data_IF_602265775368
#
_entry.id   IF_602265775368
#
_cell.length_a   1.000
_cell.length_b   1.000
_cell.length_c   1.000
_cell.angle_alpha   90.00
_cell.angle_beta   90.00
_cell.angle_gamma   90.00
#
_symmetry.space_group_name_H-M   'P 1'
#
loop_
_entity.id
_entity.type
_entity.pdbx_description
1 polymer ?
#
# COMPACT_ATOMS: atom_id res chain seq x y z
N UNK A 1 12.44 -23.19 -30.60
CA UNK A 1 12.27 -23.01 -29.67
C UNK A 1 12.33 -21.78 -28.85
N UNK A 2 11.80 -20.35 -29.33
CA UNK A 2 11.64 -19.48 -28.50
C UNK A 2 10.74 -18.75 -28.84
N UNK A 3 9.77 -18.22 -27.46
CA UNK A 3 8.78 -17.15 -27.92
C UNK A 3 8.39 -16.70 -26.84
N UNK A 4 8.92 -15.51 -26.62
CA UNK A 4 8.30 -14.71 -25.41
C UNK A 4 6.76 -13.98 -25.65
N UNK A 5 6.01 -14.59 -25.14
CA UNK A 5 4.73 -13.38 -25.40
C UNK A 5 4.35 -11.98 -25.13
N UNK A 6 5.51 -11.10 -25.28
CA UNK A 6 5.19 -9.71 -25.08
C UNK A 6 4.68 -9.49 -26.80
N UNK A 7 3.83 -9.75 -27.30
CA UNK A 7 3.09 -9.11 -27.82
C UNK A 7 2.26 -7.32 -27.26
N UNK A 8 3.35 -6.62 -28.16
CA UNK A 8 3.22 -4.85 -28.25
C UNK A 8 1.80 -4.85 -29.34
N UNK A 9 1.00 -4.46 -28.94
CA UNK A 9 -0.61 -3.41 -30.34
C UNK A 9 -0.95 -2.28 -29.39
N UNK A 10 -0.66 -1.73 -29.92
CA UNK A 10 -1.82 0.01 -30.00
C UNK A 10 -1.64 0.79 -28.88
N UNK A 11 -1.37 1.58 -28.86
CA UNK A 11 -2.19 3.15 -28.58
C UNK A 11 -2.99 3.17 -29.29
N UNK A 12 -4.15 3.02 -28.32
CA UNK A 12 -5.64 3.48 -28.52
C UNK A 12 -5.83 5.07 -27.48
N UNK A 13 -5.34 5.98 -27.99
CA UNK A 13 -5.52 7.59 -27.57
C UNK A 13 -7.50 7.07 -27.64
N UNK A 14 -7.48 6.84 -26.63
CA UNK A 14 -9.53 6.86 -26.48
C UNK A 14 -9.75 7.97 -25.27
N UNK A 15 -9.84 9.14 -25.92
CA UNK A 15 -10.68 10.19 -25.10
C UNK A 15 -12.19 9.23 -24.59
N UNK A 16 -11.93 8.85 -23.01
CA UNK A 16 -13.26 8.48 -22.55
C UNK A 16 -13.64 9.26 -22.10
N UNK A 17 -14.51 10.44 -22.22
CA UNK A 17 -15.65 10.48 -21.33
C UNK A 17 -16.91 9.27 -20.62
N UNK A 18 -16.50 9.33 -19.41
CA UNK A 18 -17.14 8.77 -18.74
C UNK A 18 -18.38 7.82 -18.67
N UNK A 19 -18.73 6.68 -17.84
CA UNK A 19 -19.77 6.34 -17.49
C UNK A 19 -19.60 5.81 -16.17
N UNK A 20 -20.71 5.64 -15.49
CA UNK A 20 -20.45 5.51 -13.72
C UNK A 20 -20.33 4.31 -12.98
N UNK A 21 -20.03 3.52 -13.22
CA UNK A 21 -19.00 2.16 -12.51
C UNK A 21 -18.20 2.10 -12.17
N UNK A 22 -17.58 2.39 -11.13
CA UNK A 22 -16.48 2.56 -9.99
C UNK A 22 -15.33 3.29 -11.13
N UNK A 23 -15.74 4.43 -11.34
CA UNK A 23 -14.30 5.41 -11.93
C UNK A 23 -12.85 5.12 -11.49
N UNK A 24 -12.00 4.68 -11.97
CA UNK A 24 -10.45 5.05 -11.36
C UNK A 24 -10.17 6.67 -11.23
N UNK A 25 -9.60 6.30 -9.31
CA UNK A 25 -9.46 7.48 -9.16
C UNK A 25 -8.73 8.27 -9.72
N UNK A 26 -9.18 9.67 -9.65
CA UNK A 26 -8.25 11.01 -10.59
C UNK A 26 -6.73 10.64 -9.87
N UNK A 27 -5.55 11.30 -10.93
CA UNK A 27 -4.71 11.18 -10.34
C UNK A 27 -4.20 12.18 -9.08
N UNK A 28 -4.74 13.39 -8.98
CA UNK A 28 -5.19 14.36 -7.62
C UNK A 28 -5.58 13.17 -6.61
N UNK A 29 -6.94 12.59 -7.43
CA UNK A 29 -7.16 11.84 -5.56
C UNK A 29 -6.26 10.83 -5.17
N UNK A 30 -5.51 10.16 -6.08
CA UNK A 30 -4.47 9.13 -5.63
C UNK A 30 -3.28 9.91 -4.81
N UNK A 31 -2.48 10.76 -5.05
CA UNK A 31 -1.66 11.68 -4.47
C UNK A 31 -2.46 11.95 -3.21
N UNK A 32 -3.46 12.52 -3.18
CA UNK A 32 -4.23 12.83 -1.85
C UNK A 32 -4.28 11.19 -0.86
N UNK A 33 -4.45 9.81 -0.95
CA UNK A 33 -4.46 8.80 -0.69
C UNK A 33 -2.93 8.02 -0.67
N UNK A 34 -2.45 8.65 -1.30
CA UNK A 34 -0.45 8.47 -0.96
C UNK A 34 -0.42 9.35 0.38
N UNK A 35 -0.67 10.54 0.48
CA UNK A 35 0.24 11.39 1.44
C UNK A 35 -0.56 11.17 2.57
N UNK A 36 -2.34 10.74 2.63
CA UNK A 36 -2.80 10.33 3.61
C UNK A 36 -2.07 8.61 4.70
N UNK A 37 -1.98 8.15 3.69
CA UNK A 37 -1.33 6.67 3.87
C UNK A 37 0.16 6.77 4.50
N UNK A 38 0.82 7.60 3.75
CA UNK A 38 2.08 7.66 4.55
C UNK A 38 2.37 8.16 5.83
N UNK A 39 1.52 9.49 5.69
CA UNK A 39 1.01 10.26 7.12
C UNK A 39 0.91 9.43 8.01
N UNK A 40 -0.24 8.19 7.91
CA UNK A 40 -0.91 7.61 9.00
C UNK A 40 0.25 6.51 9.17
N UNK A 41 1.32 6.04 8.41
CA UNK A 41 1.98 4.89 8.26
C UNK A 41 3.20 5.37 9.48
N UNK A 42 3.66 6.21 8.88
CA UNK A 42 4.53 6.88 9.69
C UNK A 42 4.31 6.92 11.53
N UNK A 43 2.69 7.41 11.60
CA UNK A 43 2.62 7.51 13.20
C UNK A 43 2.21 6.19 13.72
N UNK A 44 1.89 5.18 13.14
CA UNK A 44 2.23 3.79 13.63
C UNK A 44 3.93 3.28 13.34
N UNK A 45 4.81 4.52 12.66
CA UNK A 45 6.38 3.32 13.04
C UNK A 45 6.75 3.88 14.02
N UNK A 46 6.36 5.55 14.84
CA UNK A 46 6.83 5.62 15.48
C UNK A 46 5.92 5.35 16.96
N UNK A 47 4.42 4.95 16.84
CA UNK A 47 3.84 4.17 17.55
C UNK A 47 4.13 2.69 17.80
N UNK A 48 5.27 2.38 17.05
CA UNK A 48 5.68 0.98 16.96
C UNK A 48 4.30 -0.16 16.96
N UNK A 49 3.45 0.27 16.16
CA UNK A 49 2.59 -0.53 15.69
C UNK A 49 2.88 -1.30 14.57
N UNK A 50 2.97 -2.35 14.55
CA UNK A 50 2.94 -3.35 12.93
C UNK A 50 1.92 -3.05 12.06
N UNK A 51 0.56 -3.56 12.92
CA UNK A 51 -0.50 -3.69 12.32
C UNK A 51 -1.53 -2.69 12.19
N UNK A 52 -1.91 -2.08 11.24
CA UNK A 52 -2.78 -1.24 11.10
C UNK A 52 -3.96 -1.41 11.27
N UNK A 53 -4.84 -0.72 12.35
CA UNK A 53 -6.23 -1.00 13.24
C UNK A 53 -5.96 -1.70 14.18
N UNK A 54 -4.43 -2.23 14.36
CA UNK A 54 -4.44 -2.81 16.04
C UNK A 54 -4.49 -1.57 17.11
N UNK A 55 -3.56 -0.53 16.78
CA UNK A 55 -3.57 0.43 17.63
C UNK A 55 -4.47 0.93 18.61
N UNK A 56 -5.47 0.19 18.89
CA UNK A 56 -6.77 0.08 19.84
C UNK A 56 -8.18 0.98 19.47
N UNK A 57 -8.94 1.10 19.82
CA UNK A 57 -10.33 1.50 19.35
C UNK A 57 -10.68 2.89 20.92
N UNK A 58 -10.03 3.92 20.54
CA UNK A 58 -10.75 4.79 21.54
C UNK A 58 -10.73 6.63 21.61
N UNK A 59 -10.19 7.40 22.26
CA UNK A 59 -9.99 8.55 22.14
C UNK A 59 -8.03 8.38 22.19
N UNK A 60 -7.88 7.74 22.98
CA UNK A 60 -6.15 7.62 23.61
C UNK A 60 -5.48 6.71 22.26
N UNK A 61 -6.05 6.18 21.56
CA UNK A 61 -5.49 5.11 19.82
C UNK A 61 -4.78 6.29 19.74
N UNK A 62 -3.01 5.83 19.41
CA UNK A 62 -1.90 6.22 18.39
C UNK A 62 -3.28 6.23 17.25
N UNK A 63 -2.76 7.95 16.23
CA UNK A 63 -2.62 8.09 15.33
C UNK A 63 -4.42 7.60 14.67
N UNK A 64 -5.60 7.37 15.39
CA UNK A 64 -6.97 7.29 15.08
C UNK A 64 -7.08 8.51 14.00
N UNK A 65 -7.13 10.25 14.44
CA UNK A 65 -7.66 11.18 13.33
C UNK A 65 -6.64 10.36 11.90
N UNK A 66 -5.46 10.44 11.81
CA UNK A 66 -4.59 10.01 10.48
C UNK A 66 -5.56 8.73 10.19
N UNK A 67 -6.10 7.55 10.53
CA UNK A 67 -6.53 6.55 10.62
C UNK A 67 -8.20 7.02 9.06
N UNK A 68 -8.70 7.85 9.94
CA UNK A 68 -9.96 8.18 9.99
C UNK A 68 -9.61 9.43 8.07
N UNK A 69 -8.64 10.07 8.16
CA UNK A 69 -7.96 10.80 7.12
C UNK A 69 -7.78 9.69 6.01
N UNK A 70 -6.95 8.72 6.40
CA UNK A 70 -6.69 8.01 5.32
C UNK A 70 -7.66 6.97 4.88
N UNK A 71 -8.49 6.73 5.59
CA UNK A 71 -10.05 5.61 5.31
C UNK A 71 -10.84 6.49 4.15
N UNK A 72 -11.07 7.78 4.66
CA UNK A 72 -11.80 8.87 3.79
C UNK A 72 -11.44 9.23 2.70
N UNK A 73 -9.81 9.66 2.49
CA UNK A 73 -9.20 9.81 1.42
C UNK A 73 -8.78 8.76 0.05
N UNK A 74 -8.68 7.40 0.72
CA UNK A 74 -8.49 6.36 0.05
C UNK A 74 -9.56 5.50 -0.22
N UNK A 75 -9.65 4.81 -1.77
CA UNK A 75 -10.26 3.73 -1.44
C UNK A 75 -10.27 2.51 -1.27
N UNK A 76 -11.28 2.06 -0.46
CA UNK A 76 -11.42 0.95 0.38
C UNK A 76 -10.39 -0.73 -0.19
N UNK A 77 -10.93 -0.64 -1.11
CA UNK A 77 -9.79 -1.76 -2.01
C UNK A 77 -8.20 -1.22 -1.94
N UNK A 78 -7.69 -0.36 -2.26
CA UNK A 78 -6.50 0.31 -1.50
C UNK A 78 -6.13 0.09 -0.25
N UNK A 79 -7.14 0.85 0.76
CA UNK A 79 -7.00 0.89 2.34
C UNK A 79 -6.58 -0.61 2.65
N UNK A 80 -7.52 -1.62 2.20
CA UNK A 80 -6.98 -3.01 2.24
C UNK A 80 -5.57 -3.94 1.87
N UNK A 81 -5.13 -3.57 0.84
CA UNK A 81 -4.53 -3.82 0.35
C UNK A 81 -2.70 -3.19 0.61
N UNK A 82 -3.07 -2.28 0.93
CA UNK A 82 -1.87 -1.58 1.95
C UNK A 82 -1.66 -2.18 3.27
N UNK A 83 -2.45 -2.23 3.83
CA UNK A 83 -2.58 -2.95 5.33
C UNK A 83 -1.85 -4.14 5.47
N UNK A 84 -2.52 -4.96 4.15
CA UNK A 84 -2.21 -6.25 4.03
C UNK A 84 -0.63 -5.97 3.71
N UNK A 85 -0.24 -5.26 2.58
CA UNK A 85 1.35 -5.12 2.40
C UNK A 85 2.15 -4.89 3.44
N UNK A 86 1.63 -3.75 4.60
CA UNK A 86 2.61 -3.47 5.63
C UNK A 86 2.87 -4.60 6.19
N UNK A 87 2.37 -5.41 6.69
CA UNK A 87 2.57 -6.86 7.84
C UNK A 87 3.52 -8.07 6.70
N UNK A 88 2.84 -8.38 5.78
CA UNK A 88 3.77 -9.06 4.56
C UNK A 88 5.10 -8.52 4.25
N UNK A 89 5.35 -6.92 4.47
CA UNK A 89 6.99 -6.25 4.50
C UNK A 89 7.50 -6.94 5.44
N UNK A 90 7.10 -6.77 6.60
CA UNK A 90 7.57 -7.07 7.83
C UNK A 90 7.98 -9.03 8.04
N UNK A 91 7.56 -9.37 7.63
CA UNK A 91 7.77 -11.18 7.44
C UNK A 91 9.09 -11.10 6.59
N UNK A 92 8.45 -10.36 5.12
CA UNK A 92 9.59 -10.34 4.26
C UNK A 92 10.95 -9.95 4.47
N UNK A 93 11.17 -9.07 5.26
CA UNK A 93 12.35 -8.62 5.88
C UNK A 93 13.32 -9.73 6.53
N UNK A 94 12.66 -10.55 7.67
CA UNK A 94 13.48 -11.40 8.06
C UNK A 94 13.71 -12.58 7.45
N UNK A 95 13.01 -13.12 6.50
CA UNK A 95 13.57 -14.14 5.63
C UNK A 95 14.72 -13.73 5.14
N UNK A 96 14.38 -12.61 4.31
CA UNK A 96 15.86 -11.63 3.84
C UNK A 96 17.03 -11.81 4.71
N UNK A 97 16.74 -11.48 5.58
CA UNK A 97 17.58 -10.83 6.91
C UNK A 97 18.11 -12.71 7.37
N UNK A 98 17.48 -13.33 7.25
CA UNK A 98 18.20 -14.95 7.56
C UNK A 98 18.80 -15.55 6.04
N UNK A 99 18.70 -15.29 5.15
CA UNK A 99 19.10 -15.49 3.71
C UNK A 99 20.46 -14.63 3.83
N UNK A 100 20.36 -13.75 3.95
CA UNK A 100 21.75 -12.73 4.09
C UNK A 100 22.49 -13.48 4.72
N UNK A 101 22.29 -14.06 6.07
CA UNK A 101 22.92 -14.51 7.38
C UNK A 101 23.93 -15.56 7.02
N UNK A 102 23.11 -16.42 6.20
CA UNK A 102 23.30 -18.03 5.55
C UNK A 102 24.46 -17.70 4.35
N UNK A 103 24.41 -16.87 3.38
CA UNK A 103 24.83 -16.51 2.86
C UNK A 103 26.82 -16.06 3.35
N UNK A 104 26.44 -15.26 4.14
CA UNK A 104 27.75 -14.53 4.96
C UNK A 104 28.88 -15.37 5.79
N UNK A 105 27.37 -16.55 6.31
CA UNK A 105 28.34 -17.51 7.16
C UNK A 105 28.70 -18.34 5.89
N UNK A 106 28.33 -19.23 4.43
CA UNK A 106 29.16 -19.66 3.72
C UNK A 106 30.51 -19.31 3.38
N UNK A 107 30.77 -17.86 3.60
CA UNK A 107 31.53 -16.88 2.61
C UNK A 107 33.12 -17.24 3.90
#
# INVERSE_FOLDING_TARGET
>A
MGWWPFASSSSSSSTAAAQPEKAAPRRAQREKCYAAKDEYFSCLDEASVLVPGDEGAGHDAPCAQLRAMYETQCQKSWVSYFNQRRVLAEEQKEILAAQKAQEQGRR
#
